data_IF_299719632915
#
_entry.id   IF_299719632915
#
_cell.length_a   1.000
_cell.length_b   1.000
_cell.length_c   1.000
_cell.angle_alpha   90.00
_cell.angle_beta   90.00
_cell.angle_gamma   90.00
#
_symmetry.space_group_name_H-M   'P 1'
#
loop_
_entity.id
_entity.type
_entity.pdbx_description
1 polymer ?
#
# COMPACT_ATOMS: atom_id res chain seq x y z
N UNK A 1 -2.64 20.78 7.89
CA UNK A 1 -2.39 20.31 6.62
C UNK A 1 -2.93 18.87 6.79
N UNK A 2 -3.04 18.34 4.99
CA UNK A 2 -3.71 17.46 5.08
C UNK A 2 -2.97 15.99 4.39
N UNK A 3 -1.50 16.39 4.92
CA UNK A 3 -0.95 14.93 4.57
C UNK A 3 0.00 14.28 5.88
N UNK A 4 -0.70 13.81 6.85
CA UNK A 4 -0.65 13.32 7.93
C UNK A 4 0.35 12.00 7.49
N UNK A 5 -0.61 11.06 6.59
CA UNK A 5 0.04 9.72 6.43
C UNK A 5 0.44 9.65 5.08
N UNK A 6 1.91 8.97 5.33
CA UNK A 6 2.26 8.51 3.89
C UNK A 6 2.00 7.10 3.86
N UNK A 7 1.34 6.50 2.48
CA UNK A 7 1.62 5.09 1.94
C UNK A 7 2.36 5.21 0.98
N UNK A 8 3.38 3.98 1.56
CA UNK A 8 4.47 3.65 0.05
C UNK A 8 4.27 2.11 -0.34
N UNK A 9 4.33 2.47 -1.22
CA UNK A 9 3.90 1.01 -1.99
C UNK A 9 4.89 0.34 -2.96
N UNK A 10 5.63 -0.60 -2.37
CA UNK A 10 6.67 -1.21 -3.26
C UNK A 10 6.43 -2.33 -4.57
N UNK A 11 6.72 -2.68 -5.35
CA UNK A 11 6.58 -3.82 -6.02
C UNK A 11 7.71 -4.65 -6.01
N UNK A 12 7.94 -5.58 -6.14
CA UNK A 12 8.71 -6.47 -6.54
C UNK A 12 10.32 -6.18 -7.67
N UNK A 13 9.99 -5.92 -8.44
CA UNK A 13 10.39 -5.30 -9.34
C UNK A 13 11.03 -3.80 -9.06
N UNK A 14 11.05 -3.04 -8.60
CA UNK A 14 10.81 -2.27 -8.52
C UNK A 14 10.71 -1.42 -7.21
N UNK A 15 11.78 -0.01 -6.69
CA UNK A 15 11.94 0.20 -4.85
C UNK A 15 11.20 0.65 -4.81
N UNK A 16 10.32 1.52 -5.23
CA UNK A 16 9.04 2.42 -4.58
C UNK A 16 8.07 2.76 -6.23
N UNK A 17 6.99 2.22 -6.09
CA UNK A 17 6.25 2.00 -7.16
C UNK A 17 5.62 3.35 -7.14
N UNK A 18 4.69 3.85 -5.80
CA UNK A 18 3.06 4.82 -5.62
C UNK A 18 4.01 5.35 -3.81
N UNK A 19 3.23 6.88 -4.13
CA UNK A 19 3.45 7.10 -2.56
C UNK A 19 2.16 7.86 -2.65
N UNK A 20 1.30 7.92 -1.79
CA UNK A 20 0.16 8.20 -1.10
C UNK A 20 0.11 9.20 0.00
N UNK A 21 -0.40 10.47 -0.39
CA UNK A 21 -0.63 11.29 0.88
C UNK A 21 -2.08 11.59 1.65
N UNK A 22 -2.32 10.61 2.57
CA UNK A 22 -3.29 10.80 3.40
C UNK A 22 -3.68 11.71 4.65
N UNK A 23 -4.77 12.03 5.16
CA UNK A 23 -5.03 13.08 5.89
C UNK A 23 -5.28 12.08 7.30
N UNK A 24 -6.29 11.05 6.79
CA UNK A 24 -7.01 9.97 7.98
C UNK A 24 -5.87 8.32 7.78
N UNK A 25 -6.01 8.03 8.83
CA UNK A 25 -5.36 6.72 9.10
C UNK A 25 -5.69 5.34 7.99
N UNK A 26 -5.23 4.66 7.96
CA UNK A 26 -5.86 3.76 7.35
C UNK A 26 -5.26 2.24 7.68
N UNK A 27 -6.48 1.45 8.10
CA UNK A 27 -6.58 0.54 7.90
C UNK A 27 -6.54 -0.40 7.18
N UNK A 28 -6.19 -2.02 7.68
CA UNK A 28 -5.96 -3.06 6.75
C UNK A 28 -6.59 -2.91 5.34
N UNK A 29 -7.80 -2.97 5.49
CA UNK A 29 -8.99 -3.47 4.60
C UNK A 29 -8.99 -2.09 3.34
N UNK A 30 -8.95 -0.59 4.10
CA UNK A 30 -8.47 0.66 3.39
C UNK A 30 -7.15 0.06 2.61
N UNK A 31 -5.99 -0.04 3.27
CA UNK A 31 -5.04 -0.31 2.60
C UNK A 31 -5.09 -1.22 1.50
N UNK A 32 -5.42 -2.20 1.77
CA UNK A 32 -5.43 -3.29 0.59
C UNK A 32 -6.22 -2.27 -0.67
N UNK A 33 -7.45 -1.85 -0.68
CA UNK A 33 -7.88 -1.16 -1.34
C UNK A 33 -7.32 -0.16 -2.09
N UNK A 34 -6.34 0.51 -1.30
CA UNK A 34 -5.41 1.37 -2.27
C UNK A 34 -4.29 0.67 -2.98
N UNK A 35 -3.68 -0.64 -2.72
CA UNK A 35 -3.03 -1.08 -3.42
C UNK A 35 -3.30 -1.68 -4.44
N UNK A 36 -5.02 -2.61 -4.13
CA UNK A 36 -5.40 -2.59 -5.65
C UNK A 36 -5.61 -1.60 -6.73
N UNK A 37 -6.12 -0.79 -6.44
CA UNK A 37 -6.41 0.65 -6.78
C UNK A 37 -5.14 1.06 -7.33
N UNK A 38 -4.38 0.85 -7.15
CA UNK A 38 -2.98 1.88 -7.82
C UNK A 38 -2.12 0.60 -8.70
N UNK A 39 -2.21 -0.33 -7.94
CA UNK A 39 -1.29 -1.69 -8.85
C UNK A 39 -2.31 -2.38 -9.15
N UNK A 40 -2.71 -2.59 -10.95
CA UNK A 40 -3.47 -3.46 -10.74
C UNK A 40 -3.36 -4.71 -11.10
N UNK A 41 -2.05 -5.01 -11.15
CA UNK A 41 -0.90 -6.22 -12.18
C UNK A 41 -0.10 -5.55 -11.32
N UNK A 42 0.49 -7.11 -10.33
CA UNK A 42 1.91 -6.86 -9.98
C UNK A 42 2.49 -8.42 -9.98
N UNK A 43 4.13 -8.74 -10.10
CA UNK A 43 4.57 -9.57 -10.36
C UNK A 43 5.38 -9.49 -9.24
N UNK A 44 5.33 -10.92 -8.26
CA UNK A 44 6.17 -11.68 -6.97
C UNK A 44 5.19 -10.79 -5.48
N UNK A 45 6.02 -9.92 -4.61
CA UNK A 45 4.94 -9.61 -3.87
C UNK A 45 5.13 -8.14 -3.87
N UNK A 46 4.32 -7.56 -2.97
CA UNK A 46 4.13 -6.22 -2.61
C UNK A 46 3.87 -5.78 -1.22
N UNK A 47 4.88 -4.66 -1.29
CA UNK A 47 5.07 -4.57 0.07
C UNK A 47 4.64 -3.04 0.43
N UNK A 48 3.30 -2.97 0.95
CA UNK A 48 2.66 -1.09 1.52
C UNK A 48 2.92 -1.14 2.66
N UNK A 49 3.22 0.06 3.15
CA UNK A 49 3.66 0.55 4.62
C UNK A 49 3.31 1.67 4.73
N UNK A 50 2.46 2.32 5.77
CA UNK A 50 2.17 3.28 6.60
C UNK A 50 3.00 3.67 7.62
N UNK A 51 2.76 5.14 7.39
CA UNK A 51 3.85 6.34 7.75
C UNK A 51 2.86 7.47 8.57
N UNK A 52 3.12 7.41 10.11
CA UNK A 52 2.80 8.78 11.10
C UNK A 52 3.88 9.71 10.86
N UNK A 53 3.72 10.86 9.76
CA UNK A 53 4.80 11.71 9.41
C UNK A 53 4.45 12.62 11.06
N UNK A 54 3.66 12.73 11.75
CA UNK A 54 3.40 13.64 12.95
C UNK A 54 4.16 12.92 14.15
N UNK A 55 3.88 11.29 14.18
CA UNK A 55 4.45 10.55 15.13
C UNK A 55 5.95 9.76 14.84
N UNK A 56 6.50 10.43 13.24
CA UNK A 56 7.67 9.61 12.25
C UNK A 56 7.82 8.42 12.30
N UNK A 57 6.87 7.85 12.39
CA UNK A 57 7.67 6.00 12.60
C UNK A 57 5.99 5.53 11.79
N UNK A 58 6.36 4.56 11.87
CA UNK A 58 5.90 3.29 10.25
C UNK A 58 4.20 2.67 11.95
N UNK A 59 3.30 2.87 11.18
CA UNK A 59 2.06 2.56 12.03
C UNK A 59 1.67 0.92 11.12
N UNK A 60 1.62 0.50 9.83
CA UNK A 60 1.19 -0.65 9.30
C UNK A 60 1.56 -0.65 8.13
N UNK A 61 1.66 -2.09 7.87
CA UNK A 61 2.38 -2.48 6.94
C UNK A 61 1.71 -3.88 6.41
N UNK A 62 1.85 -4.37 5.34
CA UNK A 62 1.02 -5.08 4.49
C UNK A 62 1.89 -5.65 3.19
N UNK A 63 1.49 -6.82 3.39
CA UNK A 63 2.29 -7.95 1.86
C UNK A 63 1.27 -8.79 1.37
N UNK A 64 1.68 -8.73 0.35
CA UNK A 64 0.52 -9.24 -0.79
C UNK A 64 1.38 -9.59 -1.60
N UNK A 65 1.16 -10.79 -2.04
CA UNK A 65 1.77 -12.15 -3.28
C UNK A 65 0.64 -11.77 -4.91
N UNK A 66 1.57 -12.70 -5.44
CA UNK A 66 0.71 -12.55 -7.30
C UNK A 66 -0.54 -13.60 -6.90
N UNK A 67 -0.71 -14.62 -6.21
CA UNK A 67 -2.14 -15.55 -5.38
C UNK A 67 -3.10 -14.82 -4.87
N UNK A 68 -2.75 -13.66 -4.51
CA UNK A 68 -3.96 -13.16 -3.37
C UNK A 68 -4.69 -12.13 -4.95
N UNK A 69 -3.36 -11.22 -5.85
CA UNK A 69 -3.78 -10.81 -7.21
C UNK A 69 -4.84 -11.27 -7.87
N UNK A 70 -4.56 -12.34 -8.11
CA UNK A 70 -5.15 -13.46 -9.12
C UNK A 70 -6.31 -13.23 -8.77
N UNK A 71 -6.16 -13.81 -7.50
CA UNK A 71 -7.98 -14.22 -6.59
C UNK A 71 -8.71 -13.27 -6.67
N UNK A 72 -8.01 -11.59 -6.03
CA UNK A 72 -9.12 -10.33 -6.51
C UNK A 72 -9.44 -9.83 -8.26
N UNK A 73 -8.50 -10.27 -8.82
CA UNK A 73 -8.75 -10.07 -10.37
C UNK A 73 -9.58 -11.19 -11.05
N UNK A 74 -10.31 -11.76 -10.70
CA UNK A 74 -10.69 -12.94 -11.39
C UNK A 74 -12.58 -13.21 -11.64
N UNK A 75 -12.92 -11.57 -11.50
CA UNK A 75 -14.43 -11.16 -11.52
C UNK A 75 -14.40 -11.21 -12.80
#
# INVERSE_FOLDING_TARGET
MANRYRVEIYDANKANDVTIYLEQGVDRDYLTELVFSNLRKFHGRVNAYVYDNVKKKKVTAMFLDESITNKFQTN
#
